data_IF_775000700689
#
_entry.id   IF_775000700689
#
_cell.length_a   1.000
_cell.length_b   1.000
_cell.length_c   1.000
_cell.angle_alpha   90.00
_cell.angle_beta   90.00
_cell.angle_gamma   90.00
#
_symmetry.space_group_name_H-M   'P 1'
#
loop_
_entity.id
_entity.type
_entity.pdbx_description
1 polymer ?
#
# COMPACT_ATOMS: atom_id res chain seq x y z
N UNK A 1 6.20 -17.07 12.82
CA UNK A 1 6.18 -16.31 13.96
C UNK A 1 6.55 -14.89 13.15
N UNK A 2 5.58 -13.28 13.65
CA UNK A 2 5.66 -12.32 13.13
C UNK A 2 6.60 -11.41 14.51
N UNK A 3 7.50 -10.80 13.75
CA UNK A 3 8.59 -10.60 14.26
C UNK A 3 8.48 -8.57 13.68
N UNK A 4 8.03 -7.72 14.46
CA UNK A 4 7.48 -6.86 14.43
C UNK A 4 9.03 -5.29 14.29
N UNK A 5 9.22 -4.58 13.23
CA UNK A 5 9.83 -3.60 12.88
C UNK A 5 9.36 -2.49 13.03
N UNK A 6 10.40 -1.19 13.63
CA UNK A 6 9.39 0.11 13.74
C UNK A 6 9.39 0.71 12.54
N UNK A 7 9.40 0.12 11.17
CA UNK A 7 9.27 0.03 10.03
C UNK A 7 9.23 -0.93 8.68
N UNK A 8 8.80 -0.05 7.29
CA UNK A 8 9.26 -1.69 6.52
C UNK A 8 10.61 -1.05 5.99
N UNK A 9 11.54 -0.46 6.15
CA UNK A 9 12.43 0.05 5.32
C UNK A 9 13.29 -1.03 6.70
N UNK A 10 13.56 -1.13 7.81
CA UNK A 10 13.66 -2.01 8.88
C UNK A 10 13.63 -3.28 8.76
N UNK A 11 12.28 -3.28 8.43
CA UNK A 11 12.18 -4.80 8.14
C UNK A 11 12.72 -5.29 6.90
N UNK A 12 13.09 -4.64 5.19
CA UNK A 12 13.84 -4.93 4.64
C UNK A 12 15.11 -5.34 5.14
N UNK A 13 15.79 -4.45 5.33
CA UNK A 13 17.30 -4.64 5.87
C UNK A 13 17.03 -6.05 7.09
N UNK A 14 16.57 -6.23 7.90
CA UNK A 14 16.76 -7.45 8.69
C UNK A 14 16.50 -9.10 7.59
N UNK A 15 15.68 -8.61 6.39
CA UNK A 15 15.69 -10.11 5.72
C UNK A 15 17.26 -9.95 4.73
N UNK A 16 17.07 -8.73 4.31
CA UNK A 16 18.53 -9.09 3.96
C UNK A 16 19.81 -9.44 4.50
N UNK A 17 19.66 -9.15 5.79
CA UNK A 17 20.68 -9.31 6.73
C UNK A 17 20.59 -10.68 6.81
N UNK A 18 19.30 -11.44 6.93
CA UNK A 18 18.85 -12.89 7.41
C UNK A 18 18.49 -12.67 8.82
N UNK A 19 18.19 -11.75 9.69
CA UNK A 19 17.19 -11.86 10.62
C UNK A 19 16.34 -12.57 10.43
N UNK A 20 15.38 -12.15 9.41
CA UNK A 20 14.12 -12.91 9.12
C UNK A 20 14.12 -13.48 7.60
N UNK A 21 13.28 -14.46 7.40
CA UNK A 21 13.46 -15.14 6.11
C UNK A 21 12.41 -14.02 4.84
N UNK A 22 11.77 -13.51 5.54
CA UNK A 22 10.52 -12.77 4.83
C UNK A 22 10.40 -11.87 5.24
N UNK A 23 9.93 -10.63 4.45
CA UNK A 23 9.59 -9.34 5.04
C UNK A 23 8.21 -8.98 3.61
N UNK A 24 7.37 -8.47 4.79
CA UNK A 24 6.56 -7.81 3.68
C UNK A 24 6.27 -6.68 3.99
N UNK A 25 6.34 -6.07 3.28
CA UNK A 25 6.53 -4.22 2.91
C UNK A 25 6.02 -3.67 2.29
N UNK A 26 5.74 -2.06 2.29
CA UNK A 26 5.06 -1.20 0.90
C UNK A 26 5.84 -1.26 0.18
N UNK A 27 5.51 -0.95 -1.32
CA UNK A 27 6.15 -0.96 -2.71
C UNK A 27 6.97 0.18 -2.23
N UNK A 28 8.57 0.27 -2.33
CA UNK A 28 9.26 1.68 -2.47
C UNK A 28 10.70 1.89 -3.59
N UNK A 29 11.27 2.77 -3.68
CA UNK A 29 12.31 2.85 -4.37
C UNK A 29 13.30 1.91 -4.38
N UNK A 30 13.55 1.91 -2.89
CA UNK A 30 14.92 1.37 -2.24
C UNK A 30 14.31 -0.23 -2.65
N UNK A 31 13.04 -0.73 -2.23
CA UNK A 31 12.87 -2.23 -2.40
C UNK A 31 12.67 -2.53 -3.81
N UNK A 32 12.23 -1.82 -4.90
CA UNK A 32 12.72 -1.92 -6.24
C UNK A 32 13.90 -2.28 -6.46
N UNK A 33 15.04 -1.20 -5.96
CA UNK A 33 16.24 -0.88 -6.47
C UNK A 33 16.69 -2.71 -6.16
N UNK A 34 16.42 -3.13 -4.20
CA UNK A 34 16.69 -4.27 -3.94
C UNK A 34 16.70 -5.48 -4.25
N UNK A 35 15.83 -5.60 -5.61
CA UNK A 35 14.99 -6.30 -5.70
C UNK A 35 15.56 -6.46 -7.16
N UNK A 36 15.80 -5.32 -8.22
CA UNK A 36 16.88 -5.32 -9.39
C UNK A 36 18.00 -5.60 -9.49
N UNK A 37 18.79 -4.98 -7.90
CA UNK A 37 19.89 -5.37 -7.88
C UNK A 37 20.39 -6.65 -7.24
N UNK A 38 19.43 -7.28 -7.31
CA UNK A 38 19.35 -9.12 -6.85
C UNK A 38 19.41 -9.20 -5.46
N UNK A 39 20.08 -8.18 -4.87
CA UNK A 39 19.91 -8.23 -3.14
C UNK A 39 18.72 -8.87 -2.51
N UNK A 40 17.70 -8.77 -3.08
CA UNK A 40 16.38 -8.82 -2.38
C UNK A 40 15.53 -10.10 -4.15
N UNK A 41 15.14 -11.02 -3.20
CA UNK A 41 14.06 -11.60 -4.14
C UNK A 41 12.95 -11.37 -4.09
N UNK A 42 11.73 -11.01 -5.02
CA UNK A 42 11.01 -10.77 -5.02
C UNK A 42 9.43 -11.49 -5.09
N UNK A 43 8.87 -11.88 -4.50
CA UNK A 43 7.98 -13.12 -4.52
C UNK A 43 6.88 -12.63 -4.91
N UNK A 44 5.87 -11.91 -4.90
CA UNK A 44 4.77 -11.49 -5.78
C UNK A 44 4.28 -10.13 -4.61
N UNK A 45 3.71 -9.31 -5.51
CA UNK A 45 3.09 -8.17 -5.53
C UNK A 45 1.69 -8.65 -4.79
N UNK A 46 1.51 -8.54 -4.03
CA UNK A 46 0.41 -8.39 -3.06
C UNK A 46 -0.89 -7.80 -3.50
N UNK A 47 -0.77 -7.56 -4.83
CA UNK A 47 -1.88 -6.96 -5.71
C UNK A 47 -2.76 -7.36 -7.06
N UNK A 48 -3.14 -7.20 -7.53
CA UNK A 48 -4.16 -7.89 -9.11
C UNK A 48 -3.21 -7.80 -10.16
N UNK A 49 -2.43 -6.30 -10.20
CA UNK A 49 -1.61 -6.66 -11.06
C UNK A 49 0.16 -6.59 -10.41
N UNK A 50 0.88 -6.66 -11.86
CA UNK A 50 2.17 -6.29 -11.54
C UNK A 50 2.84 -4.79 -11.56
N UNK A 51 3.77 -4.06 -10.65
CA UNK A 51 4.38 -3.16 -10.51
C UNK A 51 5.55 -2.81 -11.53
N UNK A 52 5.30 -1.83 -12.40
CA UNK A 52 6.41 -1.77 -13.26
C UNK A 52 7.42 -1.83 -13.00
N UNK A 53 7.93 -0.88 -11.45
CA UNK A 53 9.60 -0.56 -11.30
C UNK A 53 10.35 -2.26 -10.94
N UNK A 54 9.21 -3.22 -11.33
CA UNK A 54 9.74 -4.85 -10.79
C UNK A 54 8.74 -5.75 -12.13
N UNK A 55 8.61 -5.28 -13.14
CA UNK A 55 8.22 -6.11 -13.78
C UNK A 55 8.26 -7.59 -13.90
N UNK A 56 9.60 -8.38 -13.33
CA UNK A 56 9.67 -9.39 -13.26
C UNK A 56 9.13 -10.28 -11.99
N UNK A 57 8.53 -9.65 -11.12
CA UNK A 57 7.47 -10.42 -9.67
C UNK A 57 6.46 -10.57 -9.62
N UNK A 58 5.73 -11.64 -9.88
CA UNK A 58 4.55 -11.93 -10.53
C UNK A 58 3.27 -11.25 -9.46
N UNK A 59 2.03 -10.85 -9.92
CA UNK A 59 1.17 -10.28 -9.51
C UNK A 59 0.48 -11.50 -8.38
N UNK A 60 0.05 -11.33 -7.05
CA UNK A 60 -0.62 -12.56 -6.10
C UNK A 60 -1.60 -13.82 -6.86
N UNK A 61 -1.95 -13.17 -7.86
CA UNK A 61 -2.78 -14.56 -8.69
C UNK A 61 -1.77 -15.19 -9.25
N UNK A 62 -0.70 -14.55 -9.91
CA UNK A 62 0.31 -15.53 -11.03
C UNK A 62 1.04 -15.94 -9.85
N UNK A 63 1.28 -15.26 -8.86
CA UNK A 63 2.21 -16.47 -8.24
C UNK A 63 1.25 -17.82 -6.87
N UNK A 64 -0.11 -17.72 -7.27
CA UNK A 64 -0.79 -18.99 -6.33
C UNK A 64 -1.58 -18.37 -5.27
N UNK A 65 -1.59 -17.03 -5.49
CA UNK A 65 -2.22 -16.38 -4.20
C UNK A 65 -3.15 -15.81 -4.56
N UNK A 66 -4.45 -16.04 -5.71
CA UNK A 66 -5.55 -15.31 -6.36
C UNK A 66 -6.76 -14.56 -5.01
N UNK A 67 -6.68 -15.21 -3.98
CA UNK A 67 -6.90 -14.31 -2.82
C UNK A 67 -6.31 -13.34 -2.30
N UNK A 68 -4.88 -13.22 -2.21
CA UNK A 68 -4.44 -12.95 -1.36
C UNK A 68 -3.98 -11.17 -1.95
N UNK A 69 -4.99 -10.53 -1.90
CA UNK A 69 -4.54 -8.85 -2.27
C UNK A 69 -4.69 -8.18 -0.87
N UNK A 70 -3.60 -7.59 -0.62
CA UNK A 70 -3.19 -6.57 0.50
C UNK A 70 -2.65 -5.47 0.16
N UNK A 71 -3.49 -4.86 -0.73
CA UNK A 71 -2.98 -3.18 -0.73
C UNK A 71 -2.59 -2.13 0.21
N UNK A 72 -1.90 -1.47 0.18
CA UNK A 72 -1.63 -0.17 1.07
C UNK A 72 -2.46 1.23 0.22
N UNK A 73 -3.25 1.78 0.95
CA UNK A 73 -3.96 3.24 0.68
C UNK A 73 -4.23 4.29 1.30
N UNK A 74 -4.14 5.37 0.99
CA UNK A 74 -3.71 6.62 1.52
C UNK A 74 -4.95 7.31 1.77
N UNK A 75 -5.42 7.97 2.45
CA UNK A 75 -6.86 8.74 2.36
C UNK A 75 -6.15 10.46 3.81
N UNK A 76 -6.84 11.62 2.60
CA UNK A 76 -6.97 12.35 3.31
C UNK A 76 -8.40 12.87 4.02
N UNK A 77 -7.44 12.84 5.85
CA UNK A 77 -9.06 13.38 6.43
C UNK A 77 -8.59 14.61 7.18
N UNK A 78 -9.84 15.28 7.65
CA UNK A 78 -10.19 16.20 8.36
C UNK A 78 -10.62 16.15 9.77
N UNK A 79 -9.86 16.98 10.75
CA UNK A 79 -11.59 16.64 12.07
C UNK A 79 -13.16 16.52 12.01
N UNK A 80 -13.72 16.20 12.99
CA UNK A 80 -14.67 16.20 12.99
C UNK A 80 -15.53 17.66 13.06
N UNK A 81 -16.54 17.60 12.19
CA UNK A 81 -17.00 19.43 12.57
C UNK A 81 -16.49 19.60 11.64
N UNK A 82 -15.52 19.72 10.65
CA UNK A 82 -14.91 20.51 9.57
C UNK A 82 -16.09 20.69 8.57
N UNK A 83 -15.95 22.34 8.13
CA UNK A 83 -17.19 22.88 7.04
C UNK A 83 -17.56 21.84 6.26
N UNK A 84 -18.49 22.02 5.62
CA UNK A 84 -18.53 21.29 4.40
C UNK A 84 -18.02 21.81 2.67
N UNK A 85 -17.99 22.84 3.32
CA UNK A 85 -17.62 23.84 1.88
C UNK A 85 -15.80 23.99 1.86
N UNK A 86 -14.92 23.79 3.10
CA UNK A 86 -13.29 23.40 3.44
C UNK A 86 -13.04 22.02 3.26
N UNK A 87 -14.59 20.88 2.83
CA UNK A 87 -13.95 19.63 2.47
C UNK A 87 -13.88 19.47 1.14
N UNK A 88 -15.14 19.92 0.33
CA UNK A 88 -15.12 20.08 -0.68
C UNK A 88 -13.93 21.25 -1.72
N UNK A 89 -13.73 22.17 -1.12
CA UNK A 89 -12.03 23.09 -1.58
C UNK A 89 -11.06 22.00 -1.83
N UNK A 90 -10.78 21.21 -0.32
CA UNK A 90 -9.55 20.70 -0.54
C UNK A 90 -9.31 19.50 -1.36
N UNK A 91 -11.30 18.56 -1.53
CA UNK A 91 -10.98 17.42 -2.67
C UNK A 91 -11.10 17.67 -4.47
N UNK A 92 -11.03 18.91 -4.49
CA UNK A 92 -11.02 19.76 -5.64
C UNK A 92 -9.49 19.86 -5.96
N UNK A 93 -9.05 20.56 -5.01
CA UNK A 93 -6.98 20.87 -5.01
C UNK A 93 -6.72 19.53 -5.27
N UNK A 94 -6.78 18.75 -4.29
CA UNK A 94 -6.22 17.61 -3.88
C UNK A 94 -6.35 16.29 -5.34
N UNK A 95 -7.61 16.68 -6.00
CA UNK A 95 -7.51 15.59 -7.40
C UNK A 95 -6.88 16.23 -8.43
N UNK A 96 -7.05 17.57 -8.61
CA UNK A 96 -5.58 18.13 -9.65
C UNK A 96 -4.86 18.01 -9.13
N UNK A 97 -3.72 18.31 -7.87
CA UNK A 97 -2.33 17.81 -7.64
C UNK A 97 -2.42 16.22 -8.52
N UNK A 98 -3.47 15.28 -7.62
CA UNK A 98 -2.68 13.77 -8.15
C UNK A 98 -3.15 13.70 -9.74
N UNK A 99 -3.80 14.90 -10.57
CA UNK A 99 -3.89 14.37 -11.93
C UNK A 99 -2.58 15.16 -12.70
N UNK A 100 -1.97 15.59 -11.85
CA UNK A 100 -0.53 16.41 -12.42
C UNK A 100 0.41 15.38 -12.73
N UNK A 101 0.91 15.04 -13.93
CA UNK A 101 1.72 14.42 -14.62
C UNK A 101 2.78 13.81 -13.29
N UNK A 102 3.42 15.11 -13.42
CA UNK A 102 5.37 14.45 -12.18
C UNK A 102 4.29 14.02 -11.13
N UNK A 103 3.35 14.28 -10.73
CA UNK A 103 2.74 13.43 -8.81
C UNK A 103 2.61 12.12 -9.71
N UNK A 104 1.64 11.85 -11.03
CA UNK A 104 1.37 10.73 -10.63
C UNK A 104 2.55 9.59 -11.65
N UNK A 105 3.61 10.41 -12.25
CA UNK A 105 4.65 9.47 -12.72
C UNK A 105 5.57 9.24 -11.01
N UNK A 106 5.79 10.36 -10.48
CA UNK A 106 6.72 10.05 -8.55
C UNK A 106 5.76 8.60 -7.66
N UNK A 107 3.90 8.83 -7.73
CA UNK A 107 3.61 7.55 -7.37
C UNK A 107 3.87 6.07 -8.05
N UNK A 108 3.73 6.49 -9.16
CA UNK A 108 3.64 4.86 -10.15
C UNK A 108 5.27 4.48 -9.91
N UNK A 109 6.57 5.09 -10.04
CA UNK A 109 7.81 4.83 -9.05
C UNK A 109 8.07 3.92 -8.04
N UNK A 110 6.78 4.09 -7.10
CA UNK A 110 6.56 3.65 -6.14
C UNK A 110 5.92 2.54 -5.57
N UNK A 111 5.16 2.16 -7.16
CA UNK A 111 3.99 1.02 -7.48
C UNK A 111 2.37 1.58 -6.55
N UNK A 112 2.87 3.11 -6.40
CA UNK A 112 1.17 3.97 -5.76
C UNK A 112 0.65 4.34 -7.54
N UNK A 113 -0.83 4.12 -6.88
CA UNK A 113 -1.47 4.80 -7.99
C UNK A 113 -2.53 5.85 -7.75
N UNK A 114 -2.49 7.09 -8.54
CA UNK A 114 -3.93 7.92 -8.18
C UNK A 114 -4.71 7.07 -8.12
N UNK A 115 -5.69 7.32 -6.39
CA UNK A 115 -6.74 8.00 -6.57
C UNK A 115 -7.26 9.10 -6.89
N UNK A 116 -8.93 8.72 -7.00
CA UNK A 116 -9.26 10.25 -6.90
C UNK A 116 -11.27 9.68 -7.21
N UNK A 117 -11.46 10.78 -6.43
CA UNK A 117 -13.04 10.45 -6.22
C UNK A 117 -14.30 11.36 -4.94
N UNK A 118 -14.87 11.50 -4.60
CA UNK A 118 -15.31 12.26 -4.15
C UNK A 118 -15.36 12.01 -2.36
N UNK A 119 -15.66 12.70 -1.69
CA UNK A 119 -15.34 12.97 -0.32
C UNK A 119 -15.88 11.57 0.83
N UNK A 120 -17.46 11.37 -0.11
CA UNK A 120 -18.85 10.09 0.24
C UNK A 120 -17.79 9.10 -0.50
N UNK A 121 -17.13 8.88 -1.91
CA UNK A 121 -16.90 7.28 -2.46
C UNK A 121 -15.06 7.19 -1.13
N UNK A 122 -14.88 7.99 -0.78
CA UNK A 122 -13.39 7.97 0.61
C UNK A 122 -14.15 7.46 1.43
N UNK A 123 -14.74 8.25 2.03
CA UNK A 123 -15.71 7.41 3.36
C UNK A 123 -16.36 6.16 3.20
N UNK A 124 -16.79 5.86 2.07
CA UNK A 124 -17.74 4.34 1.78
C UNK A 124 -16.31 3.45 1.62
N UNK A 125 -15.07 3.79 0.74
CA UNK A 125 -14.27 2.98 0.49
C UNK A 125 -13.71 2.55 2.20
N UNK A 126 -13.50 3.89 3.19
CA UNK A 126 -12.61 3.32 4.44
C UNK A 126 -13.98 2.43 5.39
N UNK A 127 -14.61 2.53 5.39
CA UNK A 127 -16.01 1.33 5.66
C UNK A 127 -15.94 0.55 5.36
N UNK A 128 -15.48 0.27 3.71
CA UNK A 128 -15.53 -1.30 3.68
C UNK A 128 -14.08 -1.92 4.04
N UNK A 129 -12.91 -1.00 3.97
CA UNK A 129 -11.80 -1.70 4.04
C UNK A 129 -11.50 -1.80 5.78
N UNK A 130 -12.20 -1.27 6.69
CA UNK A 130 -12.41 -1.21 8.03
C UNK A 130 -13.00 -2.55 8.42
N UNK A 131 -14.25 -2.86 7.63
CA UNK A 131 -14.64 -4.32 8.15
C UNK A 131 -14.41 -5.45 7.66
N UNK A 132 -13.94 -5.04 6.28
CA UNK A 132 -12.83 -6.42 5.82
C UNK A 132 -11.55 -6.73 6.70
N UNK A 133 -11.11 -5.65 6.93
CA UNK A 133 -9.55 -6.01 8.46
C UNK A 133 -10.00 -6.35 9.35
N UNK A 134 -11.12 -6.07 9.68
CA UNK A 134 -11.64 -6.62 11.00
C UNK A 134 -11.93 -7.80 11.09
N UNK A 135 -12.67 -8.28 10.13
CA UNK A 135 -12.92 -9.67 9.91
C UNK A 135 -11.88 -10.96 9.93
N UNK A 136 -10.61 -9.77 9.15
CA UNK A 136 -9.18 -10.93 8.91
C UNK A 136 -8.35 -10.80 10.26
N UNK A 137 -8.53 -9.60 11.22
CA UNK A 137 -8.37 -9.47 12.81
C UNK A 137 -8.57 -10.48 13.13
N UNK A 138 -10.01 -10.55 13.09
CA UNK A 138 -11.28 -11.47 14.01
C UNK A 138 -10.47 -13.11 13.85
N UNK A 139 -10.81 -13.70 12.77
CA UNK A 139 -10.78 -15.15 11.96
C UNK A 139 -8.92 -15.28 12.23
N UNK A 140 -7.80 -14.40 12.22
CA UNK A 140 -6.99 -14.77 12.50
C UNK A 140 -6.34 -14.62 14.04
N UNK A 141 -6.93 -14.00 14.83
CA UNK A 141 -6.78 -13.90 15.91
C UNK A 141 -5.91 -12.65 16.75
N UNK A 142 -5.39 -11.92 15.59
CA UNK A 142 -4.83 -10.70 15.43
C UNK A 142 -5.36 -10.27 17.26
N UNK A 143 -3.64 -9.55 17.83
CA UNK A 143 -4.22 -8.79 18.90
C UNK A 143 -2.97 -7.59 18.91
N UNK A 144 -3.45 -6.18 19.35
CA UNK A 144 -2.29 -5.44 19.63
C UNK A 144 -1.89 -5.74 20.54
N UNK A 145 -0.45 -5.83 20.78
CA UNK A 145 0.05 -5.92 21.78
C UNK A 145 0.12 -4.30 22.99
#
# INVERSE_FOLDING_TARGET
LHVPYKGGTQGLVGAMSGEVDISIATMSAASAAYINDGKMRGLAILDTKRVKAVPQVPAAAEAGLPQFTAINWYIVAAPAGTPREIIDRLNVELTKVMLLPETRERLLVVGGEPATGTPEQAAEFLRTEYARWGKVIKEAGIRAE
#
